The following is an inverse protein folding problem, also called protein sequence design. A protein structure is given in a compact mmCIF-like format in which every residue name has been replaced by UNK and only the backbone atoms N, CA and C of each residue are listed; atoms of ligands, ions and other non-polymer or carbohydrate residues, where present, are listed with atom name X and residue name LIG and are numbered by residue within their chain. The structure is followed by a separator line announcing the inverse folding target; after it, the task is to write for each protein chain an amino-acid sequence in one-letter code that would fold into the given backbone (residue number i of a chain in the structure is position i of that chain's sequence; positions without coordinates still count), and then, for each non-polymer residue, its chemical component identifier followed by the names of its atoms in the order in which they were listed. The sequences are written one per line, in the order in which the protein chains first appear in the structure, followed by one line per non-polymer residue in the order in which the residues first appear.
data_IF_125592258021
#
_entry.id   IF_125592258021
#
_cell.length_a   1.000
_cell.length_b   1.000
_cell.length_c   1.000
_cell.angle_alpha   90.00
_cell.angle_beta   90.00
_cell.angle_gamma   90.00
#
_symmetry.space_group_name_H-M   'P 1'
#
loop_
_entity.id
_entity.type
_entity.pdbx_description
1 polymer ?
#
# COMPACT_ATOMS: atom_id res chain seq x y z
N UNK A 1 -17.24 17.13 -70.51
CA UNK A 1 -16.23 16.23 -70.88
C UNK A 1 -14.49 16.16 -70.49
N UNK A 2 -14.37 16.12 -69.10
CA UNK A 2 -13.12 15.72 -69.07
C UNK A 2 -12.99 15.28 -67.93
N UNK A 3 -12.47 13.84 -67.47
CA UNK A 3 -11.74 12.96 -66.52
C UNK A 3 -12.12 12.98 -64.78
N UNK A 4 -12.23 11.54 -65.08
CA UNK A 4 -12.15 10.89 -63.95
C UNK A 4 -10.89 11.23 -62.88
N UNK A 5 -11.36 11.34 -61.47
CA UNK A 5 -10.44 10.83 -60.51
C UNK A 5 -10.71 10.30 -59.88
N UNK A 6 -10.56 9.13 -59.33
CA UNK A 6 -10.54 8.28 -58.24
C UNK A 6 -9.51 8.38 -57.01
N UNK A 7 -10.24 9.20 -56.25
CA UNK A 7 -9.66 8.60 -54.37
C UNK A 7 -9.93 7.89 -53.97
N UNK A 8 -9.19 7.13 -53.45
CA UNK A 8 -9.24 6.23 -52.16
C UNK A 8 -8.95 6.77 -51.05
N UNK A 9 -9.06 7.29 -50.35
CA UNK A 9 -8.98 7.44 -48.93
C UNK A 9 -9.75 7.31 -48.04
N UNK A 10 -8.89 5.88 -47.19
CA UNK A 10 -9.34 4.99 -46.17
C UNK A 10 -8.73 5.94 -44.93
N UNK A 11 -9.63 6.48 -44.56
CA UNK A 11 -9.81 7.73 -43.54
C UNK A 11 -10.67 7.07 -42.45
N UNK A 12 -9.56 6.70 -40.99
CA UNK A 12 -10.04 6.14 -40.18
C UNK A 12 -10.32 7.52 -39.02
N UNK A 13 -11.51 8.32 -38.96
CA UNK A 13 -11.70 9.04 -38.14
C UNK A 13 -11.53 8.69 -36.50
N UNK A 14 -10.67 8.03 -35.89
CA UNK A 14 -10.35 7.81 -34.58
C UNK A 14 -10.56 9.33 -33.56
N UNK A 15 -12.24 9.23 -33.14
CA UNK A 15 -12.20 10.27 -32.62
C UNK A 15 -11.47 9.73 -30.92
N UNK A 16 -10.75 10.71 -30.68
CA UNK A 16 -10.05 10.90 -29.35
C UNK A 16 -10.39 11.72 -28.64
N UNK A 17 -11.22 10.54 -27.94
CA UNK A 17 -12.13 11.03 -26.49
C UNK A 17 -10.92 11.78 -25.58
N UNK A 18 -11.53 13.26 -25.11
CA UNK A 18 -11.02 13.81 -24.38
C UNK A 18 -10.12 13.02 -23.13
N UNK A 19 -8.94 13.84 -23.02
CA UNK A 19 -8.52 13.56 -21.39
C UNK A 19 -8.93 13.89 -20.42
N UNK A 20 -10.02 13.00 -19.45
CA UNK A 20 -10.24 13.62 -18.50
C UNK A 20 -9.26 12.83 -17.30
N UNK A 21 -8.74 13.55 -16.77
CA UNK A 21 -7.96 13.48 -15.84
C UNK A 21 -8.40 12.65 -14.46
N UNK A 22 -7.94 11.17 -14.73
CA UNK A 22 -8.23 10.01 -14.21
C UNK A 22 -7.53 10.35 -12.79
N UNK A 23 -8.41 11.35 -11.23
CA UNK A 23 -7.42 11.02 -10.55
C UNK A 23 -8.27 9.50 -9.96
N UNK A 24 -6.47 8.64 -10.50
CA UNK A 24 -6.83 7.14 -9.65
C UNK A 24 -6.08 7.68 -8.22
N UNK A 25 -7.47 7.64 -7.10
CA UNK A 25 -6.98 7.24 -5.86
C UNK A 25 -5.89 5.93 -5.81
N UNK A 26 -4.62 6.48 -5.70
CA UNK A 26 -3.60 5.56 -5.80
C UNK A 26 -3.51 4.37 -4.74
N UNK A 27 -4.79 3.56 -4.93
CA UNK A 27 -4.29 2.05 -3.82
C UNK A 27 -3.16 1.71 -3.82
N UNK A 28 -2.68 1.79 -3.07
CA UNK A 28 -1.20 1.12 -2.58
C UNK A 28 -1.09 -0.16 -3.58
N UNK A 29 -0.65 -0.68 -4.63
CA UNK A 29 -0.69 -2.13 -5.26
C UNK A 29 -0.60 -3.15 -4.28
N UNK A 30 -1.06 -3.87 -4.39
CA UNK A 30 -1.03 -5.52 -3.18
C UNK A 30 0.24 -5.73 -2.91
N UNK A 31 0.56 -5.90 -4.21
CA UNK A 31 2.36 -6.31 -4.57
C UNK A 31 3.68 -5.73 -3.60
N UNK A 32 2.73 -4.74 -2.62
CA UNK A 32 4.31 -3.87 -1.71
C UNK A 32 4.04 -4.50 0.05
N UNK A 33 2.90 -5.33 0.19
CA UNK A 33 2.60 -6.18 1.45
C UNK A 33 3.24 -6.88 1.76
N UNK A 34 3.92 -7.72 2.21
CA UNK A 34 5.08 -8.53 2.86
C UNK A 34 4.42 -8.89 4.16
N UNK A 35 3.90 -10.34 3.19
CA UNK A 35 3.46 -11.17 4.71
C UNK A 35 4.87 -12.45 5.27
N UNK A 36 4.92 -12.21 6.70
CA UNK A 36 5.73 -13.49 6.86
C UNK A 36 5.36 -14.52 6.98
N UNK A 37 3.85 -14.40 7.15
CA UNK A 37 3.05 -15.74 7.68
C UNK A 37 2.12 -15.23 9.09
N UNK A 38 2.59 -14.33 9.72
CA UNK A 38 2.40 -13.58 10.82
C UNK A 38 0.96 -13.42 11.00
N UNK A 39 -0.13 -13.41 9.93
CA UNK A 39 -1.32 -12.12 10.05
C UNK A 39 -1.21 -11.21 10.10
N UNK A 40 0.14 -10.49 9.86
CA UNK A 40 0.08 -9.14 9.63
C UNK A 40 0.57 -8.65 8.44
N UNK A 41 0.48 -7.30 7.92
CA UNK A 41 1.10 -7.06 6.68
C UNK A 41 1.48 -5.79 6.51
N UNK A 42 3.04 -5.37 6.49
CA UNK A 42 3.67 -4.78 6.19
C UNK A 42 4.30 -3.68 4.82
N UNK A 43 4.31 -2.64 4.74
CA UNK A 43 3.70 -2.05 3.26
C UNK A 43 4.82 -1.33 2.88
N UNK A 44 5.64 -2.32 2.17
CA UNK A 44 7.26 -1.95 2.34
C UNK A 44 7.50 -1.45 0.57
N UNK A 45 6.96 -0.68 -0.08
CA UNK A 45 7.07 -0.38 -1.78
C UNK A 45 8.23 0.80 -1.77
N UNK A 46 8.20 1.62 -0.49
CA UNK A 46 9.40 2.77 -0.46
C UNK A 46 10.60 2.15 -0.14
N UNK A 47 10.95 1.38 0.35
CA UNK A 47 12.41 0.96 1.36
C UNK A 47 12.24 1.57 2.64
N UNK A 48 11.61 0.97 3.42
CA UNK A 48 11.12 1.45 4.80
C UNK A 48 12.73 1.30 5.63
N UNK A 49 13.40 2.95 6.00
CA UNK A 49 14.37 2.80 7.06
C UNK A 49 13.86 3.11 8.86
N UNK A 50 14.71 2.70 9.54
CA UNK A 50 14.69 3.62 10.86
C UNK A 50 14.09 4.97 11.09
N UNK A 51 13.49 5.17 11.62
CA UNK A 51 12.85 6.90 11.98
C UNK A 51 11.79 6.93 10.58
N UNK A 52 11.64 6.44 9.85
CA UNK A 52 10.41 6.31 8.75
C UNK A 52 8.86 6.22 9.61
N UNK A 53 7.94 6.33 8.67
CA UNK A 53 6.82 6.04 8.95
C UNK A 53 6.33 4.66 8.32
N UNK A 54 5.87 4.07 8.90
CA UNK A 54 5.55 2.93 8.58
C UNK A 54 3.99 2.20 8.90
N UNK A 55 3.59 1.09 7.42
CA UNK A 55 1.95 1.13 7.64
C UNK A 55 1.87 -0.36 7.70
N UNK A 56 1.03 -0.81 8.45
CA UNK A 56 0.86 -1.99 8.68
C UNK A 56 -0.78 -2.59 8.66
N UNK A 57 -1.50 -3.74 7.88
CA UNK A 57 -3.02 -4.20 7.95
C UNK A 57 -3.05 -5.30 8.50
N UNK A 58 -3.79 -5.82 9.19
CA UNK A 58 -4.41 -7.20 9.23
C UNK A 58 -4.84 -8.09 8.14
N UNK A 59 -4.15 -9.40 7.95
CA UNK A 59 -4.62 -10.12 6.87
C UNK A 59 -6.20 -10.38 6.90
N UNK A 60 -6.50 -10.92 8.12
CA UNK A 60 -7.94 -11.11 8.21
C UNK A 60 -9.22 -9.77 8.78
N UNK A 61 -10.11 -10.09 8.36
CA UNK A 61 -11.28 -9.12 9.11
C UNK A 61 -11.82 -9.86 10.23
N UNK A 62 -12.05 -8.62 11.20
CA UNK A 62 -12.36 -9.40 12.61
C UNK A 62 -13.38 -7.85 12.87
N UNK A 63 -14.05 -8.67 14.39
CA UNK A 63 -14.92 -7.27 14.58
C UNK A 63 -13.90 -5.96 15.54
N UNK A 64 -13.33 -6.52 16.24
CA UNK A 64 -12.24 -5.71 16.74
C UNK A 64 -10.63 -5.94 16.19
N UNK A 65 -9.93 -4.47 16.66
CA UNK A 65 -8.45 -4.50 16.72
C UNK A 65 -7.67 -4.42 17.50
N UNK A 66 -6.49 -4.08 18.15
CA UNK A 66 -6.32 -3.75 18.99
C UNK A 66 -4.09 -3.86 18.80
N UNK A 67 -3.79 -2.50 18.50
CA UNK A 67 -2.24 -2.55 17.72
C UNK A 67 -1.87 -2.25 19.21
N UNK A 68 -0.28 -2.72 19.16
CA UNK A 68 0.73 -2.72 19.94
C UNK A 68 2.00 -2.75 19.61
N UNK A 69 2.96 -1.79 19.59
CA UNK A 69 4.24 -1.84 19.70
C UNK A 69 5.42 -1.51 20.52
N UNK A 70 6.56 -1.93 20.01
CA UNK A 70 7.84 -1.81 21.14
C UNK A 70 8.78 -1.23 20.45
N UNK A 71 9.76 -1.45 21.39
CA UNK A 71 11.45 -1.11 21.19
C UNK A 71 11.39 0.43 20.74
N UNK A 72 10.61 1.31 21.26
CA UNK A 72 10.57 2.78 21.20
C UNK A 72 9.95 3.16 19.95
N UNK A 73 9.30 2.19 18.98
CA UNK A 73 8.49 2.77 18.37
C UNK A 73 6.70 3.14 18.73
N UNK A 74 6.14 3.65 18.18
CA UNK A 74 4.98 4.49 18.33
C UNK A 74 4.18 4.61 17.46
N UNK A 75 2.43 4.56 18.00
CA UNK A 75 1.36 4.40 17.02
C UNK A 75 0.92 5.81 16.31
N UNK A 76 0.71 6.67 15.73
CA UNK A 76 0.43 7.78 15.07
C UNK A 76 -1.10 7.41 15.09
N UNK A 77 -1.45 6.62 14.52
CA UNK A 77 -3.00 6.17 14.03
C UNK A 77 -3.18 4.85 13.51
N UNK A 78 -4.53 4.35 13.64
CA UNK A 78 -5.77 3.32 13.28
C UNK A 78 -5.42 2.40 14.10
N UNK A 79 -5.77 3.17 15.77
CA UNK A 79 -6.05 2.06 16.46
C UNK A 79 -7.46 1.65 16.26
N UNK A 80 -7.79 0.37 16.53
CA UNK A 80 -8.83 -0.38 16.66
C UNK A 80 -9.68 -0.36 15.38
N UNK A 81 -8.44 -0.18 14.00
CA UNK A 81 -8.72 -0.44 13.03
C UNK A 81 -8.20 -1.52 12.57
N UNK A 82 -8.25 -1.75 10.86
CA UNK A 82 -7.94 -3.02 10.20
C UNK A 82 -6.53 -2.63 10.03
N UNK A 83 -6.52 -1.47 9.86
CA UNK A 83 -4.77 -0.92 9.04
C UNK A 83 -4.00 0.30 10.14
N UNK A 84 -3.12 0.67 10.70
CA UNK A 84 -2.31 1.47 11.55
C UNK A 84 -1.22 1.85 10.89
N UNK A 85 -0.80 2.97 11.50
CA UNK A 85 0.38 3.70 11.38
C UNK A 85 1.36 3.86 12.12
N UNK A 86 2.56 3.37 12.04
CA UNK A 86 3.63 3.16 13.39
C UNK A 86 4.46 4.27 12.73
N UNK A 87 4.97 5.13 13.86
CA UNK A 87 6.39 5.84 14.01
C UNK A 87 7.36 4.70 14.21
N UNK A 88 8.85 4.20 13.76
CA UNK A 88 9.71 3.32 13.85
C UNK A 88 10.66 4.28 14.82
N UNK A 89 11.54 3.12 15.24
CA UNK A 89 12.74 3.94 15.91
C UNK A 89 13.74 4.54 15.27
N UNK A 90 14.36 5.37 15.97
CA UNK A 90 15.51 6.02 15.36
C UNK A 90 16.70 5.18 14.93
N UNK A 91 16.39 3.92 15.50
CA UNK A 91 17.67 2.92 15.54
C UNK A 91 17.14 1.38 15.39
N UNK A 92 17.63 -0.03 14.97
CA UNK A 92 17.33 -0.86 15.17
C UNK A 92 15.78 -1.08 14.85
N UNK A 93 15.69 -2.63 15.64
CA UNK A 93 14.33 -3.22 14.95
C UNK A 93 13.05 -3.04 15.91
N UNK A 94 11.90 -2.74 15.72
CA UNK A 94 10.67 -2.91 16.78
C UNK A 94 9.49 -4.08 16.29
N UNK A 95 9.37 -4.66 17.52
CA UNK A 95 7.87 -5.89 17.03
C UNK A 95 6.20 -4.55 17.17
N UNK A 96 5.73 -5.51 16.39
CA UNK A 96 4.18 -4.89 16.33
C UNK A 96 3.39 -6.15 16.93
N UNK A 97 2.65 -5.92 17.71
CA UNK A 97 1.50 -7.12 18.12
C UNK A 97 -0.22 -6.29 17.85
N UNK A 98 -0.78 -7.50 16.91
CA UNK A 98 -2.18 -7.39 16.67
C UNK A 98 -2.73 -8.05 17.68
N UNK A 99 -3.86 -7.77 18.45
CA UNK A 99 -5.25 -8.93 18.52
C UNK A 99 -6.57 -8.65 17.44
N UNK A 100 -6.77 -9.20 17.45
CA UNK A 100 -7.90 -9.45 16.45
C UNK A 100 -9.09 -10.38 16.77
N UNK A 101 -10.28 -10.01 17.16
CA UNK A 101 -11.49 -11.05 16.79
C UNK A 101 -10.97 -11.88 17.87
N UNK A 102 -10.68 -12.12 18.76
CA UNK A 102 -9.73 -13.14 19.56
C UNK A 102 -8.48 -14.40 19.81
N UNK A 103 -7.67 -13.49 18.15
CA UNK A 103 -6.40 -14.27 17.80
C UNK A 103 -5.31 -13.33 18.08
N UNK A 104 -4.05 -13.59 18.38
CA UNK A 104 -2.96 -12.74 18.38
C UNK A 104 -1.88 -12.71 17.51
N UNK A 105 -1.39 -11.82 17.16
CA UNK A 105 -0.35 -12.11 16.10
C UNK A 105 0.83 -11.30 16.35
N UNK A 106 2.31 -11.50 15.99
CA UNK A 106 3.05 -11.16 16.77
C UNK A 106 4.21 -10.83 15.16
N UNK A 107 4.82 -9.56 14.75
CA UNK A 107 5.74 -9.56 13.48
C UNK A 107 6.81 -8.55 13.79
N UNK A 108 8.28 -8.97 13.25
CA UNK A 108 8.94 -8.18 13.00
C UNK A 108 9.45 -7.23 12.50
N UNK A 109 8.86 -5.62 12.58
CA UNK A 109 8.95 -4.89 11.39
C UNK A 109 10.15 -4.84 10.54
N UNK A 110 10.24 -5.61 9.29
CA UNK A 110 11.14 -5.65 8.36
C UNK A 110 11.48 -4.16 8.32
N UNK A 111 12.70 -4.05 7.78
CA UNK A 111 13.63 -2.62 6.97
C UNK A 111 14.17 -3.40 5.29
N UNK A 112 13.61 -2.26 4.53
CA UNK A 112 14.53 -1.42 3.25
C UNK A 112 16.45 -1.90 3.48
N UNK A 113 17.15 -2.39 2.45
CA UNK A 113 18.40 -1.95 2.18
C UNK A 113 18.50 -0.09 2.39
N UNK A 114 18.92 0.35 3.44
CA UNK A 114 19.08 1.81 4.00
C UNK A 114 20.44 2.06 3.43
N UNK A 115 20.21 3.73 2.29
CA UNK A 115 21.23 4.31 2.31
C UNK A 115 22.40 4.63 3.40
#
# INVERSE_FOLDING_TARGET
MKKLALFLALGLVFNLVPVEKEIQAETKPAACFHNDGSGILQDLCSGECPGDVFVFKATSSASSYSWTVFQGASIISGQNSRTVTVQSPSVGGFLIRLSAGGSSYVDLAEYGNCP
#
